data_IF_845951899325
#
_entry.id   IF_845951899325
#
_cell.length_a   1.000
_cell.length_b   1.000
_cell.length_c   1.000
_cell.angle_alpha   90.00
_cell.angle_beta   90.00
_cell.angle_gamma   90.00
#
_symmetry.space_group_name_H-M   'P 1'
#
loop_
_entity.id
_entity.type
_entity.pdbx_description
1 polymer ?
#
# COMPACT_ATOMS: atom_id res chain seq x y z
N UNK A 1 4.50 2.26 -18.32
CA UNK A 1 3.77 2.07 -17.31
C UNK A 1 2.61 0.37 -17.53
N UNK A 2 2.91 -0.49 -16.69
CA UNK A 2 2.20 -1.97 -16.57
C UNK A 2 0.82 -2.07 -16.94
N UNK A 3 0.40 -3.29 -17.15
CA UNK A 3 -1.14 -3.06 -17.68
C UNK A 3 -1.67 -4.25 -16.52
N UNK A 4 -2.81 -3.32 -15.89
CA UNK A 4 -3.96 -4.30 -15.04
C UNK A 4 -3.93 -5.76 -15.53
N UNK A 5 -3.76 -6.56 -14.23
CA UNK A 5 -3.75 -8.12 -15.07
C UNK A 5 -5.27 -8.68 -14.97
N UNK A 6 -6.26 -7.69 -14.62
CA UNK A 6 -7.53 -8.08 -14.37
C UNK A 6 -8.56 -7.85 -16.04
N UNK A 7 -7.98 -6.20 -16.12
CA UNK A 7 -8.64 -5.66 -16.91
C UNK A 7 -7.82 -4.92 -18.01
N UNK A 8 -6.47 -5.32 -18.14
CA UNK A 8 -5.76 -4.40 -18.86
C UNK A 8 -5.87 -2.85 -18.82
N UNK A 9 -6.27 -2.42 -18.04
CA UNK A 9 -6.07 -1.17 -18.27
C UNK A 9 -4.62 -0.38 -17.43
N UNK A 10 -4.97 0.87 -17.63
CA UNK A 10 -3.59 1.56 -17.22
C UNK A 10 -3.28 1.17 -15.35
N UNK A 11 -2.11 0.77 -15.19
CA UNK A 11 -1.55 0.71 -13.50
C UNK A 11 -0.87 1.99 -13.33
N UNK A 12 -1.01 2.78 -12.28
CA UNK A 12 -0.76 4.07 -11.94
C UNK A 12 0.23 3.36 -10.68
N UNK A 13 1.64 4.00 -10.56
CA UNK A 13 2.47 3.88 -8.95
C UNK A 13 1.89 4.52 -7.82
N UNK A 14 1.73 3.66 -6.80
CA UNK A 14 1.08 4.44 -6.11
C UNK A 14 1.85 3.60 -4.44
N UNK A 15 2.08 4.53 -3.63
CA UNK A 15 2.40 4.17 -2.59
C UNK A 15 1.48 3.97 -1.15
N UNK A 16 1.99 2.63 -0.34
CA UNK A 16 1.34 2.46 0.75
C UNK A 16 2.08 2.29 2.06
N UNK A 17 2.38 3.40 2.72
CA UNK A 17 3.48 3.03 3.70
C UNK A 17 4.52 2.81 3.30
N UNK A 18 5.23 3.34 2.48
CA UNK A 18 6.80 3.13 1.83
C UNK A 18 6.42 1.75 0.57
N UNK A 19 5.54 0.99 0.89
CA UNK A 19 5.76 0.11 -0.12
C UNK A 19 5.14 0.28 -1.46
N UNK A 20 6.19 0.26 -2.69
CA UNK A 20 5.97 0.30 -3.69
C UNK A 20 4.55 -0.50 -4.59
N UNK A 21 3.91 -0.46 -4.74
CA UNK A 21 2.62 -1.07 -5.61
C UNK A 21 2.12 0.00 -6.98
N UNK A 22 1.04 -0.66 -7.35
CA UNK A 22 0.34 0.06 -8.54
C UNK A 22 -1.41 -0.08 -8.33
N UNK A 23 -1.92 0.68 -9.13
CA UNK A 23 -3.17 0.73 -8.66
C UNK A 23 -3.73 1.39 -10.42
N UNK A 24 -4.97 0.02 -10.78
CA UNK A 24 -5.53 0.95 -11.66
C UNK A 24 -6.29 1.48 -11.51
N UNK A 25 -6.55 2.46 -12.18
CA UNK A 25 -7.69 3.40 -12.74
C UNK A 25 -8.81 3.11 -12.99
N UNK A 26 -9.20 1.52 -14.06
CA UNK A 26 -10.18 1.36 -14.32
C UNK A 26 -10.98 0.64 -13.41
N UNK A 27 -10.41 -0.52 -12.51
CA UNK A 27 -11.18 -1.69 -11.87
C UNK A 27 -11.01 -1.36 -10.42
N UNK A 28 -9.74 -0.55 -10.41
CA UNK A 28 -9.12 -0.15 -8.84
C UNK A 28 -8.42 -1.26 -8.02
N UNK A 29 -7.79 -2.29 -9.04
CA UNK A 29 -7.24 -3.91 -8.70
C UNK A 29 -5.59 -3.31 -8.41
N UNK A 30 -4.83 -3.76 -7.64
CA UNK A 30 -3.67 -3.71 -6.58
C UNK A 30 -2.89 -4.34 -7.60
N UNK A 31 -1.59 -4.24 -7.88
CA UNK A 31 -0.41 -5.13 -8.29
C UNK A 31 0.99 -4.73 -7.44
N UNK A 32 1.53 -5.82 -6.68
CA UNK A 32 2.29 -5.52 -6.05
C UNK A 32 3.90 -6.66 -6.66
N UNK A 33 4.45 -6.15 -6.97
CA UNK A 33 5.99 -6.65 -7.86
C UNK A 33 6.67 -7.61 -6.84
N UNK A 34 7.33 -8.56 -7.07
CA UNK A 34 7.68 -9.73 -6.31
C UNK A 34 8.95 -9.23 -5.70
N UNK A 35 9.82 -8.47 -6.11
CA UNK A 35 10.96 -7.60 -5.16
C UNK A 35 10.66 -7.09 -4.15
N UNK A 36 9.08 -5.83 -4.47
CA UNK A 36 8.33 -4.94 -3.11
C UNK A 36 7.78 -5.95 -1.90
N UNK A 37 7.20 -7.10 -3.02
CA UNK A 37 6.87 -8.14 -2.16
C UNK A 37 7.75 -8.94 -1.03
N UNK A 38 8.82 -9.39 -0.96
CA UNK A 38 9.72 -10.00 -0.56
C UNK A 38 10.59 -9.02 0.27
N UNK A 39 10.88 -7.57 0.07
CA UNK A 39 11.66 -7.00 1.40
C UNK A 39 10.11 -6.36 1.77
N UNK A 40 9.19 -6.86 2.24
CA UNK A 40 8.64 -6.63 3.30
C UNK A 40 7.68 -7.55 3.97
N UNK A 41 7.74 -8.50 3.18
CA UNK A 41 6.91 -9.97 3.66
C UNK A 41 8.20 -10.68 4.29
N UNK A 42 9.94 -10.56 3.75
CA UNK A 42 10.98 -11.35 3.70
C UNK A 42 10.83 -12.38 2.83
N UNK A 43 11.69 -13.07 2.76
CA UNK A 43 11.43 -14.46 1.74
C UNK A 43 11.11 -15.69 2.15
N UNK A 44 11.08 -16.28 3.70
CA UNK A 44 9.86 -17.34 3.90
C UNK A 44 8.48 -16.87 3.48
N UNK A 45 8.40 -15.67 3.92
CA UNK A 45 6.86 -15.74 4.14
C UNK A 45 6.38 -15.54 2.43
N UNK A 46 6.91 -15.19 1.16
CA UNK A 46 7.12 -15.07 -0.47
C UNK A 46 6.81 -16.84 -0.67
N UNK A 47 8.08 -17.46 -0.36
CA UNK A 47 8.25 -18.86 -0.58
C UNK A 47 6.96 -19.41 -0.26
N UNK A 48 6.15 -19.18 1.38
CA UNK A 48 5.52 -20.21 1.38
C UNK A 48 4.10 -19.72 0.71
N UNK A 49 4.00 -18.33 0.40
CA UNK A 49 2.43 -18.04 -0.63
C UNK A 49 2.95 -18.60 -1.97
N UNK A 50 4.30 -18.86 -2.32
CA UNK A 50 4.45 -19.42 -3.90
C UNK A 50 4.21 -20.98 -3.77
N UNK A 51 4.95 -21.45 -2.74
CA UNK A 51 4.07 -22.71 -2.34
C UNK A 51 2.52 -22.85 -2.36
N UNK A 52 1.95 -22.34 -1.82
CA UNK A 52 0.65 -22.93 -1.61
C UNK A 52 -0.22 -22.28 -3.36
N UNK A 53 0.51 -21.03 -4.07
CA UNK A 53 0.16 -21.05 -5.39
C UNK A 53 0.26 -22.06 -6.81
N UNK A 54 1.91 -22.16 -6.36
CA UNK A 54 2.13 -23.39 -7.22
C UNK A 54 0.84 -25.06 -7.41
N UNK A 55 0.69 -24.75 -8.69
CA UNK A 55 -0.39 -25.98 -9.58
C UNK A 55 -1.71 -25.62 -9.20
N UNK A 56 -1.89 -24.39 -8.84
CA UNK A 56 -3.38 -23.48 -8.61
C UNK A 56 -3.94 -23.15 -9.68
N UNK A 57 -4.78 -23.41 -10.20
CA UNK A 57 -5.73 -22.69 -11.31
C UNK A 57 -5.67 -20.91 -11.55
N UNK A 58 -6.09 -20.87 -12.12
CA UNK A 58 -6.77 -19.25 -12.24
C UNK A 58 -7.93 -19.18 -12.21
N UNK A 59 -8.13 -17.97 -12.20
CA UNK A 59 -9.92 -17.83 -12.62
C UNK A 59 -10.33 -16.52 -13.21
N UNK A 60 -11.46 -16.73 -14.05
CA UNK A 60 -12.38 -15.86 -14.52
C UNK A 60 -12.66 -14.49 -13.61
N UNK A 61 -12.47 -13.29 -14.04
CA UNK A 61 -12.89 -11.88 -13.40
C UNK A 61 -13.78 -11.55 -13.78
N UNK A 62 -14.82 -12.45 -14.15
CA UNK A 62 -15.96 -12.07 -14.51
C UNK A 62 -17.28 -12.95 -14.23
N UNK A 63 -16.47 -14.22 -14.35
CA UNK A 63 -17.93 -15.11 -14.37
C UNK A 63 -17.46 -16.43 -13.89
N UNK A 64 -16.35 -16.57 -12.81
CA UNK A 64 -15.43 -16.86 -11.79
C UNK A 64 -15.30 -18.63 -12.46
N UNK A 65 -15.64 -18.71 -13.60
CA UNK A 65 -14.71 -20.00 -14.30
C UNK A 65 -12.97 -20.17 -14.26
N UNK A 66 -12.65 -21.84 -13.61
CA UNK A 66 -11.33 -21.59 -13.16
C UNK A 66 -10.76 -21.74 -14.72
N UNK A 67 -9.49 -21.30 -14.72
CA UNK A 67 -8.54 -21.18 -15.91
C UNK A 67 -7.34 -21.83 -15.45
N UNK A 68 -7.22 -22.89 -16.72
CA UNK A 68 -5.75 -23.63 -16.53
C UNK A 68 -4.56 -22.92 -17.20
N UNK A 69 -4.57 -23.00 -18.75
CA UNK A 69 -4.13 -22.60 -19.36
C UNK A 69 -4.53 -21.50 -20.69
N UNK A 70 -5.90 -21.40 -20.65
CA UNK A 70 -6.40 -20.97 -21.61
C UNK A 70 -6.01 -19.30 -21.28
N UNK A 71 -5.77 -18.45 -22.44
CA UNK A 71 -5.51 -16.98 -22.52
C UNK A 71 -6.75 -16.38 -22.57
N UNK A 72 -8.22 -17.11 -23.00
CA UNK A 72 -8.93 -15.99 -22.71
C UNK A 72 -10.67 -17.50 -22.28
N UNK A 73 -11.70 -17.07 -21.15
CA UNK A 73 -12.46 -18.03 -20.81
C UNK A 73 -13.07 -18.50 -21.42
N UNK A 74 -13.26 -19.62 -21.54
CA UNK A 74 -14.27 -20.79 -22.18
C UNK A 74 -15.52 -19.96 -21.87
N UNK A 75 -16.02 -19.96 -21.25
CA UNK A 75 -17.61 -19.31 -20.74
C UNK A 75 -17.96 -17.95 -21.30
N UNK A 76 -17.04 -17.28 -20.94
CA UNK A 76 -17.36 -15.70 -21.75
C UNK A 76 -16.74 -15.06 -22.42
N UNK A 77 -15.30 -15.34 -22.92
CA UNK A 77 -14.35 -15.19 -23.88
C UNK A 77 -13.97 -13.79 -23.30
N UNK A 78 -13.60 -13.50 -21.68
CA UNK A 78 -13.14 -12.36 -21.41
C UNK A 78 -11.52 -12.98 -21.18
N UNK A 79 -10.67 -12.17 -21.35
CA UNK A 79 -9.18 -12.38 -21.23
C UNK A 79 -8.49 -13.12 -19.76
N UNK A 80 -8.22 -13.58 -20.07
CA UNK A 80 -7.54 -14.39 -18.51
C UNK A 80 -6.67 -13.53 -17.78
N UNK A 81 -6.45 -13.20 -16.72
CA UNK A 81 -5.77 -12.62 -15.65
C UNK A 81 -4.20 -12.59 -15.52
N UNK A 82 -3.69 -11.63 -16.25
CA UNK A 82 -1.99 -11.85 -16.93
C UNK A 82 -1.11 -11.26 -16.34
N UNK A 83 0.07 -11.60 -15.41
CA UNK A 83 1.33 -10.81 -15.24
C UNK A 83 1.40 -9.35 -15.86
N UNK A 84 1.05 -8.47 -15.09
CA UNK A 84 1.78 -7.26 -15.91
C UNK A 84 3.55 -7.47 -16.38
N UNK A 85 4.08 -8.44 -15.56
CA UNK A 85 5.87 -7.83 -16.00
C UNK A 85 6.16 -9.24 -16.95
N UNK A 86 5.58 -10.37 -17.06
CA UNK A 86 6.14 -11.42 -17.47
C UNK A 86 4.96 -11.83 -18.80
N UNK A 87 3.44 -11.28 -18.39
CA UNK A 87 2.61 -11.84 -19.83
C UNK A 87 2.29 -13.04 -19.41
N UNK A 88 2.32 -13.69 -18.03
CA UNK A 88 2.09 -14.85 -18.18
C UNK A 88 0.41 -15.24 -17.47
N UNK A 89 0.01 -15.73 -18.24
CA UNK A 89 -1.74 -15.73 -17.45
C UNK A 89 -1.85 -17.42 -17.50
N UNK A 90 -3.18 -17.92 -17.04
CA UNK A 90 -3.43 -17.47 -15.54
C UNK A 90 -3.04 -17.17 -14.34
N UNK A 91 -3.02 -16.31 -13.66
CA UNK A 91 -2.54 -15.83 -12.78
C UNK A 91 -3.30 -17.10 -11.46
N UNK A 92 -2.03 -17.47 -11.01
CA UNK A 92 -2.93 -18.75 -9.55
C UNK A 92 -3.32 -18.39 -8.55
N UNK A 93 -4.70 -18.84 -8.47
CA UNK A 93 -6.03 -18.59 -7.54
C UNK A 93 -5.01 -18.80 -6.01
N UNK A 94 -4.57 -18.23 -5.34
CA UNK A 94 -4.41 -18.71 -3.23
C UNK A 94 -5.09 -18.19 -2.51
N UNK A 95 -5.35 -18.25 -1.60
CA UNK A 95 -5.75 -17.56 -0.11
C UNK A 95 -4.62 -17.40 1.10
N UNK A 96 -4.56 -15.53 1.25
CA UNK A 96 -4.20 -15.41 2.43
C UNK A 96 -5.07 -15.02 3.24
N UNK A 97 -5.09 -15.93 4.49
CA UNK A 97 -6.12 -15.68 5.38
C UNK A 97 -7.37 -15.59 5.25
N UNK A 98 -7.49 -16.24 4.32
CA UNK A 98 -9.30 -15.92 3.66
C UNK A 98 -9.67 -15.59 3.01
N UNK A 99 -8.36 -14.33 2.18
CA UNK A 99 -8.49 -13.41 1.19
C UNK A 99 -8.07 -13.90 0.41
N UNK A 100 -8.38 -13.85 -1.02
CA UNK A 100 -8.28 -14.40 -1.73
C UNK A 100 -6.85 -13.33 -2.82
N UNK A 101 -6.29 -13.66 -3.55
CA UNK A 101 -5.25 -13.40 -4.06
C UNK A 101 -4.55 -13.87 -5.39
N UNK A 102 -4.24 -13.39 -5.93
CA UNK A 102 -4.01 -13.72 -7.47
C UNK A 102 -2.42 -13.53 -7.88
N UNK A 103 -1.63 -14.89 -7.62
CA UNK A 103 -0.17 -15.00 -7.55
C UNK A 103 0.47 -15.32 -8.93
N UNK A 104 1.77 -14.63 -9.81
CA UNK A 104 2.24 -14.73 -10.66
C UNK A 104 3.65 -15.53 -9.89
N UNK A 105 3.61 -16.93 -10.32
CA UNK A 105 4.27 -17.69 -9.50
C UNK A 105 6.26 -17.85 -10.32
N UNK A 106 5.99 -17.39 -11.38
CA UNK A 106 7.01 -16.73 -12.29
C UNK A 106 8.01 -15.73 -11.84
N UNK A 107 7.16 -14.31 -11.79
CA UNK A 107 7.62 -13.30 -10.86
C UNK A 107 7.44 -12.90 -9.79
N UNK A 108 6.84 -13.63 -8.70
CA UNK A 108 6.35 -13.40 -7.48
C UNK A 108 5.24 -12.47 -6.68
N UNK A 109 4.86 -11.63 -8.70
CA UNK A 109 4.20 -10.73 -8.12
C UNK A 109 2.75 -10.89 -7.21
N UNK A 110 2.12 -10.40 -7.29
CA UNK A 110 0.52 -10.94 -6.62
C UNK A 110 -0.48 -9.31 -6.84
N UNK A 111 -1.57 -9.83 -6.99
CA UNK A 111 -2.75 -9.10 -7.61
C UNK A 111 -3.80 -9.18 -6.61
N UNK A 112 -4.48 -7.94 -6.44
CA UNK A 112 -5.55 -8.00 -5.21
C UNK A 112 -6.96 -7.07 -6.02
N UNK A 113 -7.65 -7.73 -6.00
CA UNK A 113 -9.26 -7.25 -6.20
C UNK A 113 -9.49 -6.22 -5.05
N UNK A 114 -10.09 -5.29 -5.48
CA UNK A 114 -10.78 -4.06 -4.40
C UNK A 114 -11.20 -4.59 -3.24
N UNK A 115 -10.87 -3.73 -2.71
CA UNK A 115 -11.05 -3.82 -1.07
C UNK A 115 -9.91 -5.16 -0.32
N UNK A 116 -9.41 -5.87 -1.38
CA UNK A 116 -8.84 -7.12 -0.30
C UNK A 116 -7.43 -6.93 0.29
N UNK A 117 -6.83 -6.04 -0.21
CA UNK A 117 -5.94 -5.00 1.21
C UNK A 117 -6.57 -5.04 2.15
N UNK A 118 -7.71 -4.06 2.44
CA UNK A 118 -8.12 -3.74 3.66
C UNK A 118 -8.72 -4.75 4.35
N UNK A 119 -9.53 -5.47 3.74
CA UNK A 119 -9.34 -6.77 4.39
C UNK A 119 -7.99 -7.82 4.92
N UNK A 120 -7.36 -7.31 4.20
CA UNK A 120 -5.81 -8.42 4.52
C UNK A 120 -5.22 -7.81 5.67
N UNK A 121 -5.61 -6.35 5.99
CA UNK A 121 -5.01 -5.00 6.79
C UNK A 121 -5.90 -5.42 8.01
N UNK A 122 -7.15 -5.46 8.11
CA UNK A 122 -8.57 -6.02 8.95
C UNK A 122 -7.78 -7.27 9.94
N UNK A 123 -7.81 -8.11 8.84
CA UNK A 123 -7.83 -9.18 9.47
C UNK A 123 -6.32 -9.69 9.93
N UNK A 124 -5.10 -8.38 9.91
CA UNK A 124 -3.38 -8.26 10.50
C UNK A 124 -4.01 -7.67 11.85
N UNK A 125 -4.67 -7.39 11.85
CA UNK A 125 -5.02 -6.45 13.29
C UNK A 125 -6.15 -7.16 14.24
N UNK A 126 -7.02 -8.14 13.90
CA UNK A 126 -7.73 -9.21 15.14
C UNK A 126 -6.81 -10.08 16.37
N UNK A 127 -5.81 -10.01 15.95
CA UNK A 127 -5.10 -10.27 17.59
C UNK A 127 -3.79 -9.35 17.71
N UNK A 128 -3.81 -9.17 18.97
CA UNK A 128 -3.01 -7.67 19.80
C UNK A 128 -1.62 -7.64 19.47
N UNK A 129 -1.51 -6.71 18.48
CA UNK A 129 -0.85 -5.82 18.58
C UNK A 129 -0.84 -5.13 19.93
N UNK A 130 0.18 -5.82 20.78
CA UNK A 130 1.13 -4.92 22.09
C UNK A 130 1.84 -3.52 20.79
N UNK A 131 0.84 -2.74 20.53
CA UNK A 131 1.11 -1.25 20.24
C UNK A 131 1.84 -1.20 21.50
N UNK A 132 2.87 -0.17 21.87
CA UNK A 132 2.94 0.22 22.92
C UNK A 132 1.60 0.99 23.60
N UNK A 133 1.00 0.74 24.60
CA UNK A 133 -0.60 0.61 24.97
C UNK A 133 -0.02 2.15 25.16
N UNK A 134 -1.05 3.37 24.75
CA UNK A 134 -1.53 4.25 24.78
C UNK A 134 -2.22 4.92 26.13
N UNK A 135 -0.91 4.74 26.80
CA UNK A 135 -1.07 5.52 28.25
C UNK A 135 -1.03 7.18 27.71
N UNK A 136 -2.11 7.33 26.99
CA UNK A 136 -2.64 8.95 27.16
C UNK A 136 -4.10 8.69 26.21
N UNK A 137 -5.17 9.40 27.38
CA UNK A 137 -6.59 9.17 26.49
C UNK A 137 -6.47 9.89 25.57
N UNK A 138 -7.21 9.89 24.36
CA UNK A 138 -7.22 10.55 22.79
C UNK A 138 -7.31 12.01 23.27
N UNK A 139 -5.97 12.49 23.00
CA UNK A 139 -5.83 14.01 22.71
C UNK A 139 -6.77 14.28 21.74
N UNK A 140 -7.75 14.98 21.61
CA UNK A 140 -8.47 15.60 20.60
C UNK A 140 -7.56 16.70 20.00
N UNK A 141 -7.15 16.19 18.53
CA UNK A 141 -6.36 17.04 17.73
C UNK A 141 -6.82 18.82 18.11
N UNK A 142 -5.38 19.26 18.25
CA UNK A 142 -5.67 20.85 18.74
C UNK A 142 -5.74 21.47 17.61
N UNK A 143 -6.68 21.84 16.85
CA UNK A 143 -6.24 23.35 15.72
C UNK A 143 -5.15 23.85 16.51
N UNK A 144 -4.54 24.17 15.36
CA UNK A 144 -3.43 25.13 15.17
C UNK A 144 -4.04 26.95 15.33
N UNK A 145 -2.96 27.41 16.16
CA UNK A 145 -2.78 28.69 17.37
C UNK A 145 -2.16 29.75 16.36
N UNK A 146 -2.70 31.14 15.95
CA UNK A 146 -1.69 32.27 15.91
C UNK A 146 -0.45 32.45 16.63
N UNK A 147 0.66 32.46 16.39
CA UNK A 147 1.97 32.50 17.09
C UNK A 147 1.58 33.62 18.45
N UNK A 148 1.26 34.53 17.22
CA UNK A 148 1.04 36.27 17.74
C UNK A 148 -0.35 36.63 18.46
N UNK A 149 -1.30 36.49 17.74
CA UNK A 149 -2.90 36.43 18.87
C UNK A 149 -3.51 35.68 19.29
N UNK A 150 -3.30 33.93 19.87
CA UNK A 150 -3.46 32.88 19.81
C UNK A 150 -4.72 32.21 19.19
N UNK A 151 -5.16 33.34 18.47
CA UNK A 151 -6.62 33.05 17.59
C UNK A 151 -6.61 31.65 17.07
N UNK A 152 -7.30 30.74 16.94
CA UNK A 152 -7.63 29.44 16.27
C UNK A 152 -7.13 29.61 14.71
N UNK A 153 -6.48 29.00 13.96
CA UNK A 153 -6.25 29.57 12.62
C UNK A 153 -7.15 28.08 11.51
N UNK A 154 -7.22 28.60 10.84
CA UNK A 154 -7.79 27.24 9.86
C UNK A 154 -6.12 27.40 8.56
N UNK A 155 -5.81 25.87 8.74
CA UNK A 155 -4.49 25.99 8.04
C UNK A 155 -4.41 26.18 6.60
N UNK A 156 -5.61 26.25 5.64
CA UNK A 156 -5.49 26.77 4.41
C UNK A 156 -5.70 28.01 4.44
N UNK A 157 -5.69 29.19 5.67
CA UNK A 157 -5.55 30.29 5.86
C UNK A 157 -4.39 31.14 6.38
N UNK A 158 -3.78 30.11 7.03
CA UNK A 158 -2.22 30.57 7.97
C UNK A 158 -1.43 31.38 6.69
N UNK A 159 -0.24 31.96 7.96
CA UNK A 159 1.06 32.16 7.14
C UNK A 159 2.25 31.59 7.71
N UNK A 160 3.16 31.66 7.25
CA UNK A 160 4.45 30.92 8.15
C UNK A 160 5.63 32.27 7.97
N UNK A 161 6.65 32.02 8.96
CA UNK A 161 7.47 33.08 9.25
C UNK A 161 8.25 32.49 10.36
N UNK A 162 9.58 31.77 10.16
CA UNK A 162 10.35 31.02 11.45
C UNK A 162 9.91 29.96 11.90
N UNK A 163 8.91 29.10 11.22
CA UNK A 163 8.53 28.19 11.85
C UNK A 163 7.46 28.36 12.36
N UNK A 164 7.15 29.37 12.55
CA UNK A 164 5.69 30.02 13.30
C UNK A 164 3.95 29.91 12.51
N UNK A 165 3.20 29.73 12.54
CA UNK A 165 1.67 30.37 12.12
C UNK A 165 0.87 31.68 12.76
N UNK A 166 0.93 32.41 11.98
CA UNK A 166 0.34 33.61 11.77
C UNK A 166 -1.39 33.47 11.16
N UNK A 167 -2.07 34.29 11.60
CA UNK A 167 -3.50 34.77 11.13
C UNK A 167 -2.89 35.83 9.65
N UNK A 168 -3.91 36.18 9.06
CA UNK A 168 -3.55 37.15 8.22
C UNK A 168 -3.54 38.94 8.41
N UNK A 169 -3.85 38.33 9.87
CA UNK A 169 -3.66 39.95 10.59
C UNK A 169 -2.44 40.03 11.15
N UNK A 170 -2.10 38.78 11.47
CA UNK A 170 -0.44 39.03 12.60
C UNK A 170 0.77 38.66 11.89
N UNK A 171 0.66 37.96 10.68
CA UNK A 171 1.54 37.81 9.56
C UNK A 171 2.53 38.75 9.21
N UNK A 172 4.09 38.46 10.13
CA UNK A 172 4.73 39.84 9.73
C UNK A 172 5.04 39.96 8.12
N UNK A 173 5.70 40.86 7.40
CA UNK A 173 5.77 41.06 6.07
C UNK A 173 6.46 40.27 5.40
N UNK A 174 7.43 39.39 6.30
CA UNK A 174 8.93 38.15 5.25
C UNK A 174 7.64 36.94 5.67
N UNK A 175 6.11 36.93 6.17
CA UNK A 175 5.86 35.44 6.00
C UNK A 175 5.02 35.41 4.82
N UNK A 176 5.19 33.98 4.24
CA UNK A 176 4.80 33.43 3.03
C UNK A 176 3.57 32.68 3.82
N UNK A 177 2.32 32.51 2.56
CA UNK A 177 1.29 31.53 2.78
C UNK A 177 1.90 30.10 3.45
N UNK A 178 1.00 29.31 3.81
CA UNK A 178 0.98 28.33 4.68
C UNK A 178 1.20 27.29 3.68
N UNK A 179 1.94 26.48 3.03
CA UNK A 179 1.67 25.93 1.88
C UNK A 179 2.52 24.25 3.15
N UNK A 180 1.04 23.60 3.31
CA UNK A 180 0.90 22.21 3.52
C UNK A 180 1.67 21.28 3.07
N UNK A 181 1.80 20.95 1.71
CA UNK A 181 2.97 20.14 0.71
C UNK A 181 4.35 20.28 0.82
N UNK A 182 4.66 21.74 1.09
CA UNK A 182 6.20 21.88 1.43
C UNK A 182 6.54 21.21 3.03
N UNK A 183 5.90 21.61 3.49
CA UNK A 183 6.38 21.35 5.06
C UNK A 183 6.27 20.31 5.24
N UNK A 184 5.39 19.23 4.57
CA UNK A 184 6.09 17.94 4.39
C UNK A 184 7.40 17.19 4.30
N UNK A 185 7.57 18.02 3.26
CA UNK A 185 8.57 18.04 2.06
C UNK A 185 10.03 18.23 3.50
N UNK A 186 9.83 19.42 4.07
CA UNK A 186 10.76 19.80 4.80
C UNK A 186 11.06 18.93 5.75
N UNK A 187 10.51 18.05 6.46
CA UNK A 187 10.51 17.30 7.82
C UNK A 187 11.65 16.27 7.84
N UNK A 188 11.67 15.97 6.41
CA UNK A 188 12.94 14.39 6.59
C UNK A 188 13.95 15.04 6.69
N UNK A 189 14.90 14.54 7.27
CA UNK A 189 16.17 14.75 7.82
C UNK A 189 16.75 14.15 6.48
N UNK A 190 18.10 15.24 6.08
CA UNK A 190 19.07 14.58 5.24
C UNK A 190 19.71 13.40 5.38
N UNK A 191 19.53 12.32 4.66
CA UNK A 191 20.04 10.93 4.92
C UNK A 191 22.27 11.42 5.02
N UNK A 192 22.33 10.96 6.20
CA UNK A 192 23.78 10.99 6.15
C UNK A 192 23.92 9.46 5.60
N UNK A 193 24.91 9.14 4.99
CA UNK A 193 25.50 8.56 4.54
C UNK A 193 25.46 7.04 4.89
N UNK A 194 25.28 5.89 5.70
CA UNK A 194 25.29 4.75 6.08
C UNK A 194 25.16 3.56 4.94
N UNK A 195 26.19 3.16 5.02
CA UNK A 195 26.26 1.67 3.37
C UNK A 195 26.36 0.66 4.08
N UNK A 196 25.53 0.22 4.99
CA UNK A 196 25.27 -0.90 5.59
C UNK A 196 24.05 -1.45 6.56
N UNK A 197 22.77 -1.92 5.99
CA UNK A 197 21.86 -2.61 6.43
C UNK A 197 20.54 -2.76 5.74
N UNK A 198 20.34 -4.07 5.89
CA UNK A 198 18.59 -3.83 5.27
C UNK A 198 17.84 -3.26 6.58
N UNK A 199 17.22 -2.16 6.12
CA UNK A 199 16.27 -1.33 6.78
C UNK A 199 15.35 -2.39 7.12
N UNK A 200 14.40 -2.96 8.06
CA UNK A 200 13.48 -3.43 8.80
C UNK A 200 12.42 -2.47 8.42
N UNK A 201 10.88 -2.53 7.65
CA UNK A 201 10.12 -1.57 8.23
C UNK A 201 9.83 -1.28 8.77
N UNK A 202 9.49 0.32 9.17
CA UNK A 202 9.31 0.71 10.66
C UNK A 202 7.73 1.21 10.82
N UNK A 203 7.21 1.21 9.70
CA UNK A 203 5.46 1.66 9.98
C UNK A 203 4.61 0.32 9.79
N UNK A 204 3.80 0.93 10.87
CA UNK A 204 2.82 -0.40 11.26
C UNK A 204 1.95 -1.12 10.52
N UNK A 205 1.76 -0.83 8.92
CA UNK A 205 1.20 -1.19 8.09
C UNK A 205 2.56 -2.52 7.28
N UNK A 206 3.75 -1.99 7.19
CA UNK A 206 4.54 -2.46 6.71
C UNK A 206 4.98 -3.61 7.93
N UNK A 207 4.58 -3.55 9.09
CA UNK A 207 4.90 -4.71 9.81
C UNK A 207 3.77 -5.47 9.96
N UNK A 208 2.27 -5.03 9.68
CA UNK A 208 0.88 -5.72 9.74
C UNK A 208 0.93 -6.42 8.65
N UNK A 209 1.73 -6.25 7.31
CA UNK A 209 1.81 -6.72 5.82
C UNK A 209 2.77 -7.91 6.52
N UNK A 210 4.21 -7.65 6.38
CA UNK A 210 5.00 -8.63 7.11
C UNK A 210 4.60 -10.12 7.94
N UNK A 211 3.98 -10.10 8.79
CA UNK A 211 3.28 -10.36 9.86
C UNK A 211 2.37 -11.16 9.35
N UNK A 212 1.46 -10.19 8.50
CA UNK A 212 0.42 -10.90 7.38
C UNK A 212 0.48 -12.12 7.00
N UNK A 213 1.76 -12.33 6.04
CA UNK A 213 2.74 -13.08 5.50
C UNK A 213 3.76 -14.12 6.06
N UNK A 214 3.48 -13.27 7.13
CA UNK A 214 4.57 -14.52 8.03
C UNK A 214 4.05 -15.68 8.16
N UNK A 215 3.15 -16.05 8.43
CA UNK A 215 1.93 -17.07 9.04
C UNK A 215 1.19 -17.84 7.88
N UNK A 216 1.53 -17.83 7.02
CA UNK A 216 1.13 -18.18 5.79
C UNK A 216 0.43 -19.72 5.73
N UNK A 217 1.41 -20.67 6.74
CA UNK A 217 1.60 -22.19 7.28
C UNK A 217 0.26 -22.34 7.99
N UNK A 218 -0.67 -21.76 8.19
CA UNK A 218 -2.33 -22.38 8.23
C UNK A 218 -3.25 -22.49 7.83
#
# INVERSE_FOLDING_TARGET
MSACPFCYGTLLPTFTHGLPREKCGRCAALWFEGEGLETVMGGPATNALLAKARGKHGECKDCDTPLTTEPQCPKCGRDAPSCPKCGIAPLAVTHVRGVEVDVCVHCHGMALDPGELEQLLERAGDEPFTAPEPTAPPQKKAKPRCASCQRTLQIEHAFTSGGKLYCGSCAPTEASPYDAELARISSSPMPTTDRNSPSKPTDPISRALGWLFSHVND
#
